data_IF_702209213509
#
_entry.id   IF_702209213509
#
_cell.length_a   1.000
_cell.length_b   1.000
_cell.length_c   1.000
_cell.angle_alpha   90.00
_cell.angle_beta   90.00
_cell.angle_gamma   90.00
#
_symmetry.space_group_name_H-M   'P 1'
#
loop_
_entity.id
_entity.type
_entity.pdbx_description
1 polymer ?
#
# COMPACT_ATOMS: atom_id res chain seq x y z
N UNK A 1 1.49 -22.82 -6.68
CA UNK A 1 1.00 -23.03 -5.51
C UNK A 1 2.95 -22.74 -5.37
N UNK A 2 2.88 -22.24 -4.54
CA UNK A 2 4.52 -21.60 -3.78
C UNK A 2 4.91 -22.71 -2.97
N UNK A 3 6.42 -22.16 -2.53
CA UNK A 3 7.25 -22.92 -1.33
C UNK A 3 6.61 -23.12 -0.61
N UNK A 4 6.41 -24.44 0.00
CA UNK A 4 5.64 -25.28 0.83
C UNK A 4 6.11 -25.46 2.04
N UNK A 5 7.86 -25.31 2.09
CA UNK A 5 8.11 -24.54 3.30
C UNK A 5 7.93 -23.65 4.05
N UNK A 6 7.34 -22.28 3.63
CA UNK A 6 7.05 -20.99 3.72
C UNK A 6 5.69 -21.00 4.08
N UNK A 7 5.46 -20.73 5.48
CA UNK A 7 4.16 -20.33 6.19
C UNK A 7 3.50 -19.38 6.20
N UNK A 8 3.99 -18.51 6.32
CA UNK A 8 4.14 -17.26 6.56
C UNK A 8 4.93 -15.85 5.81
N UNK A 9 4.63 -14.85 5.61
CA UNK A 9 5.51 -13.78 4.86
C UNK A 9 5.68 -12.84 5.81
N UNK A 10 6.62 -12.38 6.38
CA UNK A 10 6.36 -10.84 7.01
C UNK A 10 7.11 -10.04 6.34
N UNK A 11 6.48 -9.09 5.85
CA UNK A 11 7.10 -7.18 4.89
C UNK A 11 7.77 -6.57 6.04
N UNK A 12 9.09 -6.24 5.91
CA UNK A 12 9.16 -5.35 7.35
C UNK A 12 10.62 -3.94 6.18
N UNK A 13 10.75 -3.81 6.85
CA UNK A 13 11.76 -1.95 6.63
C UNK A 13 12.72 -2.76 7.10
N UNK A 14 14.31 -1.82 6.47
CA UNK A 14 15.71 -1.67 7.16
C UNK A 14 15.55 -0.18 6.86
N UNK A 15 15.93 0.35 8.39
CA UNK A 15 16.12 2.13 8.08
C UNK A 15 15.35 3.03 9.27
N UNK A 16 15.33 3.90 9.27
CA UNK A 16 14.41 4.50 10.04
C UNK A 16 12.89 4.47 9.71
N UNK A 17 12.94 4.34 8.53
CA UNK A 17 11.16 4.59 8.29
C UNK A 17 10.72 3.43 7.28
N UNK A 18 9.61 3.21 7.42
CA UNK A 18 9.53 1.83 6.30
C UNK A 18 8.84 2.18 4.80
N UNK A 19 8.58 3.48 4.75
CA UNK A 19 8.38 3.69 2.80
C UNK A 19 8.29 5.33 3.12
N UNK A 20 9.01 5.84 2.02
CA UNK A 20 8.86 7.09 1.97
C UNK A 20 8.00 7.09 0.58
N UNK A 21 7.58 5.99 0.27
CA UNK A 21 6.32 6.11 -1.36
C UNK A 21 7.13 6.27 -2.25
N UNK A 22 6.67 6.65 -3.66
CA UNK A 22 6.89 6.63 -4.95
C UNK A 22 8.33 7.30 -5.39
N UNK A 23 9.25 6.63 -5.99
CA UNK A 23 10.81 7.59 -6.04
C UNK A 23 10.12 8.88 -7.29
N UNK A 24 10.13 9.70 -7.21
CA UNK A 24 9.67 11.19 -8.04
C UNK A 24 10.63 11.51 -9.11
N UNK A 25 11.54 10.72 -9.02
CA UNK A 25 12.40 10.74 -10.54
C UNK A 25 11.94 9.61 -10.94
N UNK A 26 11.00 8.97 -11.28
CA UNK A 26 10.58 8.11 -11.90
C UNK A 26 8.99 8.19 -12.44
N UNK A 27 8.63 9.73 -12.57
CA UNK A 27 7.02 10.24 -12.61
C UNK A 27 7.06 9.61 -14.34
N UNK A 28 8.18 10.03 -14.92
CA UNK A 28 8.23 9.57 -16.67
C UNK A 28 8.29 8.62 -16.94
N UNK A 29 8.73 7.12 -16.72
CA UNK A 29 9.62 6.09 -16.99
C UNK A 29 8.46 5.69 -17.63
N UNK A 30 7.87 5.48 -19.05
CA UNK A 30 7.65 4.50 -19.71
C UNK A 30 7.94 3.18 -20.20
N UNK A 31 9.14 3.11 -19.28
CA UNK A 31 9.89 1.95 -19.47
C UNK A 31 10.24 1.58 -18.01
N UNK A 32 9.57 0.28 -17.31
CA UNK A 32 9.64 -0.52 -16.62
C UNK A 32 10.57 -1.35 -17.00
N UNK A 33 11.87 -1.49 -16.36
CA UNK A 33 12.52 -2.94 -16.89
C UNK A 33 12.30 -4.27 -16.54
N UNK A 34 11.22 -4.14 -15.26
CA UNK A 34 10.28 -5.29 -14.61
C UNK A 34 9.26 -5.94 -15.55
N UNK A 35 9.73 -6.40 -16.37
CA UNK A 35 8.28 -7.33 -16.57
C UNK A 35 6.78 -7.03 -16.68
N UNK A 36 5.82 -6.70 -17.14
CA UNK A 36 4.36 -6.59 -16.53
C UNK A 36 4.10 -8.03 -15.91
N UNK A 37 3.33 -8.68 -15.03
CA UNK A 37 2.95 -9.97 -15.04
C UNK A 37 1.76 -10.52 -15.02
N UNK A 38 0.63 -9.17 -15.86
CA UNK A 38 -0.66 -9.12 -15.32
C UNK A 38 -0.99 -9.51 -17.09
N UNK A 39 -2.15 -10.06 -17.45
CA UNK A 39 -2.59 -11.03 -18.71
C UNK A 39 -3.30 -9.76 -19.89
N UNK A 40 -3.46 -8.66 -18.68
CA UNK A 40 -4.62 -8.02 -19.75
C UNK A 40 -4.18 -6.19 -20.42
N UNK A 41 -2.66 -6.29 -20.75
CA UNK A 41 -1.86 -5.13 -21.08
C UNK A 41 -0.79 -5.64 -21.96
N UNK A 42 -1.15 -5.20 -23.81
CA UNK A 42 0.61 -5.45 -24.28
C UNK A 42 1.09 -3.91 -24.00
N UNK A 43 2.77 -4.70 -24.49
CA UNK A 43 3.47 -3.39 -24.44
C UNK A 43 3.15 -2.49 -25.73
N UNK A 44 2.77 -2.87 -26.45
CA UNK A 44 2.01 -2.20 -27.99
C UNK A 44 0.94 -1.27 -28.13
N UNK A 45 0.27 -1.37 -27.04
CA UNK A 45 -0.85 -0.01 -26.73
C UNK A 45 -0.22 1.35 -26.53
N UNK A 46 -0.39 2.27 -27.26
CA UNK A 46 -0.57 3.60 -26.56
C UNK A 46 -1.77 4.47 -26.36
N UNK A 47 -1.52 5.52 -26.05
CA UNK A 47 -2.40 6.42 -25.66
C UNK A 47 -2.90 6.29 -24.48
N UNK A 48 -4.09 6.37 -23.78
CA UNK A 48 -4.74 6.35 -22.67
C UNK A 48 -4.71 5.05 -22.41
N UNK A 49 -4.95 4.08 -23.19
CA UNK A 49 -5.31 2.76 -22.92
C UNK A 49 -3.90 2.21 -22.02
N UNK A 50 -2.54 2.22 -22.72
CA UNK A 50 -1.91 2.20 -22.16
C UNK A 50 -1.34 2.55 -20.41
N UNK A 51 -1.66 3.89 -20.56
CA UNK A 51 -1.55 4.40 -19.06
C UNK A 51 -2.37 3.76 -18.29
N UNK A 52 -4.22 3.46 -18.69
CA UNK A 52 -4.49 3.09 -18.01
C UNK A 52 -3.97 1.64 -17.41
N UNK A 53 -3.64 0.83 -18.70
CA UNK A 53 -3.44 -0.54 -18.20
C UNK A 53 -1.52 -0.58 -17.31
N UNK A 54 -1.37 0.36 -17.24
CA UNK A 54 -0.01 0.76 -16.37
C UNK A 54 -0.54 1.16 -15.17
N UNK A 55 -0.93 1.83 -14.70
CA UNK A 55 -1.50 2.46 -13.88
C UNK A 55 -2.21 1.36 -13.22
N UNK A 56 -2.79 0.49 -13.59
CA UNK A 56 -3.41 -0.23 -13.10
C UNK A 56 -2.81 -1.82 -12.88
N UNK A 57 -1.72 -2.25 -13.46
CA UNK A 57 -0.72 -2.84 -13.21
C UNK A 57 0.14 -3.24 -11.68
N UNK A 58 0.37 -1.42 -11.83
CA UNK A 58 0.94 -0.71 -10.46
C UNK A 58 0.22 -0.26 -9.27
N UNK A 59 -0.86 -0.38 -9.39
CA UNK A 59 -1.54 0.52 -7.98
C UNK A 59 -2.54 -1.28 -8.17
N UNK A 60 -3.45 -1.48 -8.66
CA UNK A 60 -3.87 -2.66 -8.45
C UNK A 60 -3.53 -4.16 -8.73
N UNK A 61 -2.37 -4.83 -9.61
CA UNK A 61 -2.27 -5.41 -9.72
C UNK A 61 -1.02 -6.20 -9.10
N UNK A 62 -0.35 -5.52 -8.57
CA UNK A 62 0.73 -5.44 -7.62
C UNK A 62 0.07 -5.18 -5.61
N UNK A 63 -0.98 -4.76 -5.68
CA UNK A 63 -1.84 -4.81 -4.43
C UNK A 63 -2.52 -6.04 -4.49
N UNK A 64 -2.56 -6.53 -5.07
CA UNK A 64 -3.75 -8.31 -5.26
C UNK A 64 -2.90 -9.09 -4.90
N UNK A 65 -1.27 -8.77 -5.70
CA UNK A 65 -0.56 -10.66 -5.29
C UNK A 65 0.13 -10.65 -4.47
N UNK A 66 -0.35 -9.11 -3.67
CA UNK A 66 0.09 -9.46 -2.37
C UNK A 66 -1.13 -10.01 -1.12
N UNK A 67 -2.39 -9.49 -1.43
CA UNK A 67 -3.51 -9.41 -1.10
C UNK A 67 -3.90 -11.43 -1.10
N UNK A 68 -3.67 -11.52 -2.35
CA UNK A 68 -4.17 -12.66 -2.55
C UNK A 68 -2.94 -14.15 -2.44
N UNK A 69 -2.43 -13.66 -2.02
CA UNK A 69 -0.85 -14.46 -1.17
C UNK A 69 -2.28 -16.08 -0.67
N UNK A 70 -1.14 -16.88 -1.02
CA UNK A 70 -2.14 -17.94 -0.63
C UNK A 70 -1.37 -18.56 0.65
N UNK A 71 -0.41 -17.93 1.49
CA UNK A 71 0.36 -17.70 2.89
C UNK A 71 -0.14 -16.27 3.83
N UNK A 72 -0.54 -16.40 5.27
CA UNK A 72 -0.66 -14.96 5.61
C UNK A 72 0.62 -14.39 5.47
N UNK A 73 0.19 -13.11 5.74
CA UNK A 73 0.94 -11.69 5.65
C UNK A 73 0.74 -10.79 6.61
N UNK A 74 2.40 -10.46 7.22
CA UNK A 74 2.39 -9.20 8.50
C UNK A 74 3.13 -8.23 7.94
N UNK A 75 2.68 -6.95 7.86
CA UNK A 75 3.34 -5.70 7.70
C UNK A 75 4.09 -5.35 8.83
N UNK A 76 5.40 -5.07 9.11
CA UNK A 76 6.00 -4.75 10.57
C UNK A 76 6.72 -3.23 10.25
N UNK A 77 5.48 -2.65 10.69
CA UNK A 77 5.48 -0.98 10.16
C UNK A 77 6.22 0.00 11.53
N UNK A 78 7.21 0.53 10.91
CA UNK A 78 7.93 1.83 11.86
C UNK A 78 8.11 2.94 11.29
N UNK A 79 8.11 4.09 11.96
CA UNK A 79 8.44 5.29 11.57
C UNK A 79 7.37 5.57 10.52
N UNK A 80 8.06 6.59 9.22
CA UNK A 80 6.97 6.90 8.79
C UNK A 80 6.66 6.17 6.74
N UNK A 81 5.43 5.96 6.69
CA UNK A 81 5.00 5.12 5.50
C UNK A 81 3.70 6.17 4.76
N UNK A 82 4.64 6.62 3.58
CA UNK A 82 3.56 7.39 2.95
C UNK A 82 3.29 6.55 1.45
N UNK A 83 2.13 7.27 0.85
CA UNK A 83 1.62 6.65 -0.38
C UNK A 83 2.20 4.95 -0.97
N UNK A 84 2.57 4.92 -1.77
CA UNK A 84 3.27 3.78 -2.17
C UNK A 84 3.49 2.77 -1.24
N UNK A 85 4.20 3.20 -0.22
CA UNK A 85 4.34 2.15 1.10
C UNK A 85 2.71 2.27 1.80
N UNK A 86 1.85 2.58 1.82
CA UNK A 86 0.72 1.90 2.03
C UNK A 86 -0.04 0.84 0.94
N UNK A 87 0.59 0.96 0.05
CA UNK A 87 0.04 -0.31 -1.00
C UNK A 87 0.70 -1.47 -0.49
N UNK A 88 1.40 -1.32 0.25
CA UNK A 88 2.27 -2.92 0.43
C UNK A 88 1.57 -3.04 1.90
N UNK A 89 0.91 -2.28 2.54
CA UNK A 89 0.91 -2.70 4.00
C UNK A 89 -0.61 -3.02 3.84
N UNK A 90 -1.71 -1.65 3.40
CA UNK A 90 -3.17 -2.41 3.23
C UNK A 90 -3.34 -3.75 2.57
N UNK A 91 -2.78 -4.26 1.47
CA UNK A 91 -2.56 -5.65 1.61
C UNK A 91 -2.81 -7.14 2.48
N UNK A 92 -1.81 -6.50 3.31
CA UNK A 92 -1.34 -7.75 4.21
C UNK A 92 -2.46 -8.07 5.26
N UNK A 93 -2.34 -9.33 5.95
CA UNK A 93 -3.38 -9.75 6.82
C UNK A 93 -3.28 -9.06 7.61
N UNK A 94 -2.55 -8.58 8.42
CA UNK A 94 -2.22 -8.50 9.44
C UNK A 94 -1.51 -7.24 9.58
N UNK A 95 -1.32 -5.76 10.33
CA UNK A 95 -0.22 -4.85 10.41
C UNK A 95 0.34 -4.35 12.03
N UNK A 96 1.35 -4.83 12.21
CA UNK A 96 1.54 -4.62 13.48
C UNK A 96 2.47 -3.20 13.31
N UNK A 97 2.50 -2.10 14.25
CA UNK A 97 2.88 -0.78 14.15
C UNK A 97 3.24 -0.52 15.21
N UNK A 98 4.58 0.16 15.00
CA UNK A 98 5.53 0.95 16.29
C UNK A 98 4.61 1.76 16.92
N UNK A 99 4.92 1.97 18.10
CA UNK A 99 4.32 3.81 18.67
C UNK A 99 4.60 5.00 17.91
N UNK A 100 5.74 4.76 16.74
CA UNK A 100 6.32 6.13 16.47
C UNK A 100 6.22 6.16 14.62
N UNK A 101 4.91 4.73 14.47
CA UNK A 101 4.49 4.45 13.15
C UNK A 101 3.47 5.67 12.49
N UNK A 102 3.90 6.58 11.37
CA UNK A 102 2.45 7.04 10.62
C UNK A 102 2.67 6.31 9.29
N UNK A 103 1.38 6.99 9.10
CA UNK A 103 0.59 6.71 7.88
C UNK A 103 0.54 7.45 6.93
N UNK A 104 0.69 8.19 5.77
CA UNK A 104 -0.32 9.29 5.12
C UNK A 104 -0.22 8.96 3.74
N UNK A 105 -1.41 9.15 3.16
CA UNK A 105 -1.31 9.53 1.68
C UNK A 105 -1.69 10.65 1.22
N UNK A 106 -0.20 11.26 0.95
CA UNK A 106 -0.21 12.51 0.26
C UNK A 106 -0.66 12.84 -1.09
N UNK A 107 -1.29 11.94 -2.08
CA UNK A 107 -1.81 12.35 -3.26
C UNK A 107 -2.87 13.18 -3.66
N UNK A 108 -3.29 13.75 -2.39
CA UNK A 108 -4.44 14.98 -2.83
C UNK A 108 -3.51 16.01 -3.40
N UNK A 109 -2.10 16.41 -2.82
CA UNK A 109 -1.75 17.42 -3.06
C UNK A 109 -0.90 17.31 -4.43
N UNK A 110 -1.37 16.21 -5.25
CA UNK A 110 -1.16 16.02 -6.27
C UNK A 110 -2.35 15.98 -7.17
N UNK A 111 -4.15 15.98 -6.26
CA UNK A 111 -4.85 16.30 -7.04
C UNK A 111 -6.02 14.99 -7.31
N UNK A 112 -4.93 13.99 -7.22
CA UNK A 112 -5.60 12.47 -7.33
C UNK A 112 -5.85 12.29 -5.90
N UNK A 113 -6.47 11.78 -4.97
CA UNK A 113 -6.78 11.38 -3.75
C UNK A 113 -7.20 9.69 -4.15
N UNK A 114 -6.44 9.12 -3.35
CA UNK A 114 -6.62 7.66 -3.24
C UNK A 114 -6.22 6.53 -5.20
N UNK A 115 -5.97 7.51 -5.86
CA UNK A 115 -5.59 6.67 -7.19
C UNK A 115 -4.94 5.42 -6.95
N UNK A 116 -4.58 5.36 -5.70
CA UNK A 116 -3.42 4.23 -5.36
C UNK A 116 -4.36 3.11 -5.39
N UNK A 117 -4.04 2.10 -4.66
CA UNK A 117 -4.84 0.88 -4.14
C UNK A 117 -5.71 1.54 -2.93
N UNK A 118 -6.89 1.44 -3.31
CA UNK A 118 -7.99 2.11 -2.39
C UNK A 118 -8.46 0.98 -1.55
N UNK A 119 -7.62 1.16 -0.67
CA UNK A 119 -7.81 0.05 0.94
C UNK A 119 -8.45 0.77 2.13
N UNK A 120 -8.42 2.16 2.08
CA UNK A 120 -8.39 2.73 3.01
C UNK A 120 -10.04 2.95 3.78
N UNK A 121 -10.86 2.98 3.24
CA UNK A 121 -11.98 2.42 4.38
C UNK A 121 -11.98 1.14 4.69
N UNK A 122 -11.50 -0.06 4.42
CA UNK A 122 -11.72 -1.23 5.04
C UNK A 122 -10.15 -0.94 6.56
N UNK A 123 -9.55 -0.17 6.33
CA UNK A 123 -8.38 0.01 7.59
C UNK A 123 -9.28 0.84 8.51
N UNK A 124 -9.46 1.73 7.89
CA UNK A 124 -9.54 3.16 8.75
C UNK A 124 -11.41 3.19 9.07
N UNK A 125 -12.21 3.08 8.12
CA UNK A 125 -13.38 3.19 8.00
C UNK A 125 -14.27 4.38 7.19
N UNK A 126 -15.13 4.47 6.71
CA UNK A 126 -15.35 5.59 5.58
C UNK A 126 -15.09 6.77 5.96
N UNK A 127 -15.45 7.63 7.45
CA UNK A 127 -15.53 9.26 7.94
C UNK A 127 -13.88 8.79 7.72
N UNK A 128 -12.85 8.73 8.84
CA UNK A 128 -11.63 8.92 9.03
C UNK A 128 -11.26 8.30 7.27
N UNK A 129 -11.35 7.48 6.34
CA UNK A 129 -10.81 7.00 4.92
C UNK A 129 -10.73 8.75 4.60
N UNK A 130 -12.01 9.31 4.57
CA UNK A 130 -12.20 10.60 4.14
C UNK A 130 -11.34 11.82 3.98
N UNK A 131 -11.43 11.88 5.31
CA UNK A 131 -10.54 12.81 6.38
C UNK A 131 -9.46 12.91 6.06
N UNK A 132 -8.66 11.46 5.83
CA UNK A 132 -7.50 11.01 5.50
C UNK A 132 -7.31 11.42 4.35
N UNK A 133 -7.34 10.95 3.17
CA UNK A 133 -7.40 10.66 1.67
C UNK A 133 -7.77 12.85 1.61
N UNK A 134 -8.64 13.27 1.93
CA UNK A 134 -9.32 14.46 1.58
C UNK A 134 -8.04 15.80 1.98
N UNK A 135 -7.92 15.80 3.07
CA UNK A 135 -6.57 16.52 4.23
C UNK A 135 -4.73 15.79 3.64
N UNK A 136 -4.78 14.99 3.13
CA UNK A 136 -3.59 14.37 3.04
C UNK A 136 -2.34 14.27 4.01
N UNK A 137 -3.15 14.58 5.83
CA UNK A 137 -2.59 14.82 6.72
C UNK A 137 -2.10 13.28 7.16
N UNK A 138 -0.41 13.54 7.28
CA UNK A 138 -0.40 11.80 8.33
C UNK A 138 -1.52 11.38 9.62
N UNK A 139 -1.83 10.63 9.67
CA UNK A 139 -2.30 9.66 11.06
C UNK A 139 -1.33 8.93 11.92
N UNK A 140 -1.46 8.63 13.05
CA UNK A 140 -0.43 8.05 13.85
C UNK A 140 -0.69 6.53 14.22
N UNK A 141 -0.44 5.57 14.26
CA UNK A 141 -0.74 4.34 14.81
C UNK A 141 -1.64 4.28 15.80
N UNK A 142 -1.59 4.87 16.64
CA UNK A 142 -2.76 5.26 18.01
C UNK A 142 -4.01 5.50 17.36
N UNK A 143 -4.21 6.81 16.25
CA UNK A 143 -5.60 6.73 15.75
C UNK A 143 -5.60 5.92 14.75
N UNK A 144 -5.12 5.52 14.33
CA UNK A 144 -5.18 3.90 13.08
C UNK A 144 -5.85 2.84 13.71
N UNK A 145 -5.64 2.47 14.57
CA UNK A 145 -5.96 1.56 15.64
C UNK A 145 -7.38 1.94 16.20
N UNK A 146 -7.40 2.82 16.44
CA UNK A 146 -9.25 3.65 16.86
C UNK A 146 -9.90 3.45 15.80
N UNK A 147 -9.30 3.63 14.51
CA UNK A 147 -10.46 3.09 13.55
C UNK A 147 -10.88 2.33 13.27
N UNK A 148 -10.24 1.08 13.70
CA UNK A 148 -10.65 -0.12 13.05
C UNK A 148 -11.94 -0.53 13.17
N UNK A 149 -13.00 -1.17 12.28
CA UNK A 149 -14.17 -1.58 12.76
C UNK A 149 -14.26 -3.45 13.34
N UNK A 150 -14.29 -3.24 14.04
CA UNK A 150 -14.11 -4.72 15.39
C UNK A 150 -12.81 -5.62 15.07
N UNK A 151 -11.57 -5.47 15.61
CA UNK A 151 -10.92 -6.11 15.82
C UNK A 151 -9.69 -6.53 14.52
N UNK A 152 -10.04 -6.04 13.54
CA UNK A 152 -9.03 -5.96 12.39
C UNK A 152 -7.69 -5.37 12.49
N UNK A 153 -6.52 -6.38 13.29
CA UNK A 153 -5.68 -6.36 12.33
C UNK A 153 -4.37 -5.45 12.58
N UNK A 154 -4.62 -4.13 13.75
CA UNK A 154 -3.52 -3.33 14.31
C UNK A 154 -3.52 -3.72 15.28
N UNK A 155 -2.39 -4.78 16.11
CA UNK A 155 -2.42 -5.47 16.92
C UNK A 155 -1.02 -4.64 17.27
N UNK A 156 -0.68 -4.13 18.79
CA UNK A 156 0.06 -3.16 18.96
C UNK A 156 1.26 -4.24 19.83
N UNK A 157 2.73 -4.21 19.45
CA UNK A 157 3.84 -4.91 20.21
C UNK A 157 4.94 -3.82 20.12
N UNK A 158 6.18 -3.53 21.32
CA UNK A 158 6.91 -3.21 21.07
C UNK A 158 8.44 -3.83 20.37
N UNK A 159 7.84 -3.74 18.82
CA UNK A 159 8.96 -3.99 18.04
C UNK A 159 10.57 -3.50 18.43
#
# INVERSE_FOLDING_TARGET
>A
MGDSEVKVVILAAKGPHFSAGHDLRDINSRGSEHKRVGTWSDDKWDGSEAYYCREKEIYEGFCRRWRDLAKPTIASVHGKSIAGGLMLIWPCDFVIASDDASFQDNTMYMGIPGVEYFAHVWELGIRKAKEFLLTGQPITAEEARGCGHGETGLSHEKI
#
